data_IF_814748296729
#
_entry.id   IF_814748296729
#
_cell.length_a   1.000
_cell.length_b   1.000
_cell.length_c   1.000
_cell.angle_alpha   90.00
_cell.angle_beta   90.00
_cell.angle_gamma   90.00
#
_symmetry.space_group_name_H-M   'P 1'
#
loop_
_entity.id
_entity.type
_entity.pdbx_description
1 polymer ?
#
# COMPACT_ATOMS: atom_id res chain seq x y z
N UNK A 1 -17.03 -14.04 1.55
CA UNK A 1 -16.62 -13.28 0.25
C UNK A 1 -15.98 -12.42 0.96
N UNK A 2 -16.18 -11.65 2.12
CA UNK A 2 -15.15 -10.83 2.92
C UNK A 2 -13.77 -11.23 2.61
N UNK A 3 -13.27 -12.50 2.86
CA UNK A 3 -11.76 -13.38 2.73
C UNK A 3 -11.54 -13.08 1.19
N UNK A 4 -11.73 -13.05 0.45
CA UNK A 4 -12.05 -12.79 -1.31
C UNK A 4 -11.54 -11.41 -1.11
N UNK A 5 -12.63 -10.48 -1.07
CA UNK A 5 -12.52 -8.76 -1.07
C UNK A 5 -10.91 -8.58 -0.37
N UNK A 6 -10.31 -9.44 0.81
CA UNK A 6 -9.29 -9.08 1.15
C UNK A 6 -8.34 -9.66 0.37
N UNK A 7 -8.50 -10.96 0.23
CA UNK A 7 -8.03 -12.04 -1.23
C UNK A 7 -5.94 -11.39 -0.50
N UNK A 8 -5.46 -11.65 -1.51
CA UNK A 8 -3.71 -12.00 -1.62
C UNK A 8 -3.58 -10.26 -1.55
N UNK A 9 -4.32 -9.52 -2.14
CA UNK A 9 -4.21 -8.20 -2.24
C UNK A 9 -4.05 -7.39 -0.64
N UNK A 10 -5.32 -7.82 0.21
CA UNK A 10 -5.57 -6.89 1.20
C UNK A 10 -4.69 -7.70 2.27
N UNK A 11 -4.33 -9.36 1.90
CA UNK A 11 -3.47 -10.13 3.17
C UNK A 11 -2.06 -8.83 3.05
N UNK A 12 -1.32 -9.11 1.57
CA UNK A 12 0.04 -8.11 1.56
C UNK A 12 -0.12 -6.98 2.23
N UNK A 13 -1.18 -6.10 1.86
CA UNK A 13 -1.54 -4.71 2.69
C UNK A 13 -1.43 -4.82 4.41
N UNK A 14 -1.76 -6.47 5.34
CA UNK A 14 -1.87 -6.94 6.14
C UNK A 14 -0.52 -6.56 6.94
N UNK A 15 0.38 -7.43 5.79
CA UNK A 15 1.44 -7.52 5.91
C UNK A 15 2.19 -6.46 6.38
N UNK A 16 2.57 -5.43 5.44
CA UNK A 16 2.97 -4.44 5.28
C UNK A 16 2.73 -3.58 6.23
N UNK A 17 1.23 -3.26 6.72
CA UNK A 17 0.78 -2.62 7.80
C UNK A 17 1.47 -3.43 9.11
N UNK A 18 1.40 -4.46 9.23
CA UNK A 18 1.97 -5.39 10.22
C UNK A 18 3.78 -4.77 10.38
N UNK A 19 4.34 -5.11 9.62
CA UNK A 19 5.49 -4.65 9.66
C UNK A 19 5.72 -3.19 10.21
N UNK A 20 5.38 -2.27 9.67
CA UNK A 20 5.11 -0.64 10.58
C UNK A 20 5.30 -0.98 11.63
N UNK A 21 4.32 -1.42 12.31
CA UNK A 21 3.45 -1.67 13.24
C UNK A 21 5.06 -2.42 14.25
N UNK A 22 5.44 -3.42 14.11
CA UNK A 22 6.76 -4.26 14.52
C UNK A 22 7.95 -3.59 14.48
N UNK A 23 8.02 -2.62 13.70
CA UNK A 23 8.97 -1.55 13.49
C UNK A 23 8.53 0.02 14.33
N UNK A 24 7.80 0.03 15.62
CA UNK A 24 7.58 1.15 16.18
C UNK A 24 6.84 2.48 15.85
N UNK A 25 6.56 1.83 14.37
CA UNK A 25 5.79 3.46 13.79
C UNK A 25 4.46 3.22 14.17
N UNK A 26 4.00 4.07 14.92
CA UNK A 26 2.19 4.47 15.81
C UNK A 26 1.72 5.85 14.87
N UNK A 27 0.49 5.98 15.38
CA UNK A 27 -0.15 6.77 14.75
C UNK A 27 0.41 8.34 14.74
N UNK A 28 1.02 8.32 16.11
CA UNK A 28 1.57 9.77 16.52
C UNK A 28 2.67 9.79 15.66
N UNK A 29 3.54 8.93 15.21
CA UNK A 29 5.12 9.17 14.51
C UNK A 29 4.95 10.04 12.97
N UNK A 30 4.13 10.23 12.87
CA UNK A 30 3.70 11.50 11.42
C UNK A 30 3.26 10.11 10.43
N UNK A 31 2.96 10.91 9.42
CA UNK A 31 2.53 10.29 7.76
C UNK A 31 2.93 9.39 7.27
N UNK A 32 1.70 8.22 7.01
CA UNK A 32 2.26 7.48 6.59
C UNK A 32 2.29 7.39 4.63
N UNK A 33 2.92 7.20 3.98
CA UNK A 33 2.76 6.80 2.28
C UNK A 33 2.17 5.72 2.18
N UNK A 34 1.18 5.81 0.84
CA UNK A 34 1.02 4.62 0.08
C UNK A 34 0.92 4.58 -1.07
N UNK A 35 1.84 4.35 -1.57
CA UNK A 35 1.66 4.25 -3.50
C UNK A 35 0.64 3.47 -4.24
N UNK A 36 0.67 3.23 -5.40
CA UNK A 36 -0.43 2.38 -5.88
C UNK A 36 -1.52 2.27 -5.24
N UNK A 37 -1.91 3.69 -4.72
CA UNK A 37 -3.10 3.55 -3.29
C UNK A 37 -4.55 3.13 -4.13
N UNK A 38 -4.86 3.24 -5.74
CA UNK A 38 -6.37 2.70 -6.47
C UNK A 38 -6.48 1.20 -6.33
N UNK A 39 -4.78 1.03 -6.63
CA UNK A 39 -4.72 -1.00 -6.49
C UNK A 39 -5.38 -1.29 -5.33
N UNK A 40 -5.50 -3.05 -5.20
CA UNK A 40 -6.21 -3.90 -4.38
C UNK A 40 -5.31 -3.60 -3.25
N UNK A 41 -3.53 -3.83 -3.29
CA UNK A 41 -3.32 -3.69 -2.13
C UNK A 41 -3.06 -1.73 -1.82
N UNK A 42 -2.67 -0.97 -1.98
CA UNK A 42 -2.70 -0.12 -1.84
C UNK A 42 -4.49 0.56 -1.36
N UNK A 43 -5.34 0.05 -1.55
CA UNK A 43 -6.55 0.74 -1.28
C UNK A 43 -7.16 0.03 -0.36
N UNK A 44 -6.57 -0.69 0.67
CA UNK A 44 -6.67 -2.00 1.29
C UNK A 44 -5.86 -1.42 2.24
N UNK A 45 -4.59 -0.54 1.94
CA UNK A 45 -4.19 -0.26 3.11
C UNK A 45 -3.86 1.06 3.35
N UNK A 46 -4.96 1.80 2.49
CA UNK A 46 -5.37 3.33 2.69
C UNK A 46 -6.19 3.17 3.95
N UNK A 47 -7.39 2.15 3.82
CA UNK A 47 -8.41 2.27 4.61
C UNK A 47 -7.89 1.56 6.20
N UNK A 48 -7.38 0.26 6.07
CA UNK A 48 -6.88 0.06 7.45
C UNK A 48 -5.88 0.64 8.12
N UNK A 49 -4.78 1.44 7.33
CA UNK A 49 -4.04 2.28 8.11
C UNK A 49 -4.83 3.56 8.37
N UNK A 50 -5.60 3.71 7.82
CA UNK A 50 -6.67 5.11 8.21
C UNK A 50 -7.64 4.26 9.75
N UNK A 51 -8.60 3.53 9.68
CA UNK A 51 -9.20 2.29 10.79
C UNK A 51 -7.89 2.46 12.18
N UNK A 52 -7.27 2.43 11.72
CA UNK A 52 -5.80 2.36 13.17
C UNK A 52 -5.03 3.59 13.35
N UNK A 53 -5.84 4.83 12.82
CA UNK A 53 -5.87 6.47 13.23
C UNK A 53 -4.58 6.82 12.33
N UNK A 54 -3.75 6.38 11.82
CA UNK A 54 -2.92 6.82 10.87
C UNK A 54 -2.90 7.63 10.51
N UNK A 55 -2.53 8.26 10.06
CA UNK A 55 -2.26 9.85 9.00
C UNK A 55 -2.15 9.93 7.53
N UNK A 56 -2.60 9.02 6.39
CA UNK A 56 -2.62 8.52 5.48
C UNK A 56 -2.42 9.64 4.53
N UNK A 57 -1.36 9.58 3.50
CA UNK A 57 -1.21 10.46 2.23
C UNK A 57 -1.26 9.50 0.85
N UNK A 58 -2.16 9.20 0.37
CA UNK A 58 -2.04 8.48 -0.78
C UNK A 58 -1.85 8.86 -1.99
N UNK A 59 -0.83 8.40 -2.75
CA UNK A 59 -0.45 8.41 -4.18
C UNK A 59 -1.38 7.43 -5.22
N UNK A 60 -1.75 8.57 -6.22
CA UNK A 60 -2.42 8.08 -7.33
C UNK A 60 -1.97 8.90 -8.66
N UNK A 61 -2.38 7.87 -9.97
CA UNK A 61 -2.12 8.62 -11.31
C UNK A 61 -3.70 8.74 -11.28
N UNK A 62 -4.58 8.60 -10.80
CA UNK A 62 -5.80 8.61 -11.61
C UNK A 62 -6.93 10.17 -10.81
N UNK A 63 -7.05 11.19 -11.61
CA UNK A 63 -7.21 12.08 -10.65
C UNK A 63 -8.78 11.97 -10.55
N UNK A 64 -9.73 11.15 -11.23
CA UNK A 64 -10.96 10.32 -11.06
C UNK A 64 -11.26 10.20 -9.21
N UNK A 65 -10.14 9.42 -9.06
CA UNK A 65 -10.25 8.42 -8.06
C UNK A 65 -9.83 9.59 -6.48
N UNK A 66 -9.44 10.74 -6.66
CA UNK A 66 -9.65 10.91 -5.16
C UNK A 66 -11.00 11.45 -4.05
N UNK A 67 -11.99 11.12 -4.31
CA UNK A 67 -13.29 10.66 -3.69
C UNK A 67 -13.23 9.62 -3.13
N UNK A 68 -13.01 7.86 -4.31
CA UNK A 68 -12.79 6.57 -3.56
C UNK A 68 -11.23 7.34 -2.35
N UNK A 69 -10.64 6.78 -3.47
CA UNK A 69 -9.22 7.66 -1.32
C UNK A 69 -9.85 8.20 -0.20
N UNK A 70 -10.63 9.23 -0.57
CA UNK A 70 -11.37 9.89 0.86
C UNK A 70 -12.30 8.99 1.52
N UNK A 71 -13.02 8.61 0.68
CA UNK A 71 -13.78 7.36 1.61
C UNK A 71 -13.19 6.25 2.04
N UNK A 72 -12.05 5.78 1.63
CA UNK A 72 -11.48 5.08 2.44
C UNK A 72 -10.11 5.50 3.89
N UNK A 73 -10.50 6.66 4.01
CA UNK A 73 -10.02 7.27 5.07
C UNK A 73 -8.32 8.22 4.35
N UNK A 74 -8.01 7.98 3.24
CA UNK A 74 -6.91 8.95 2.89
C UNK A 74 -7.01 11.02 3.52
N UNK A 75 -6.08 11.05 3.96
CA UNK A 75 -5.98 12.59 4.89
C UNK A 75 -5.47 13.50 3.58
N UNK A 76 -4.64 13.08 2.67
CA UNK A 76 -4.01 13.61 1.72
C UNK A 76 -3.81 13.07 0.46
N UNK A 77 -4.02 13.63 -0.53
CA UNK A 77 -3.52 12.71 -2.46
C UNK A 77 -2.96 13.34 -2.85
N UNK A 78 -2.11 12.71 -3.24
CA UNK A 78 -0.62 13.52 -4.23
C UNK A 78 -0.48 12.57 -5.53
N UNK A 79 0.11 13.28 -6.52
CA UNK A 79 0.21 12.64 -7.63
C UNK A 79 1.34 11.95 -7.45
N UNK A 80 1.82 11.28 -8.99
CA UNK A 80 2.31 10.04 -9.28
C UNK A 80 3.55 10.93 -9.47
N UNK A 81 3.76 12.53 -9.81
CA UNK A 81 5.03 13.25 -9.84
C UNK A 81 5.36 14.12 -8.69
N UNK A 82 4.32 14.48 -7.65
CA UNK A 82 4.52 15.15 -7.01
C UNK A 82 5.63 13.65 -5.28
N UNK A 83 4.95 12.58 -5.85
CA UNK A 83 5.56 12.09 -5.26
C UNK A 83 7.05 11.11 -5.18
N UNK A 84 7.39 11.36 -6.84
CA UNK A 84 8.78 11.43 -7.47
C UNK A 84 9.48 12.59 -7.58
N UNK A 85 11.01 12.42 -6.75
CA UNK A 85 11.74 13.60 -7.02
C UNK A 85 13.06 13.25 -8.40
N UNK A 86 13.08 14.23 -9.17
CA UNK A 86 14.23 13.92 -10.21
C UNK A 86 15.33 14.78 -9.79
N UNK A 87 15.68 15.17 -8.33
CA UNK A 87 16.81 16.52 -8.36
C UNK A 87 17.91 15.71 -8.29
N UNK A 88 18.05 14.01 -7.82
CA UNK A 88 19.58 13.53 -7.83
C UNK A 88 19.69 13.99 -6.27
N UNK A 89 19.33 14.53 -5.34
CA UNK A 89 19.92 14.63 -4.00
C UNK A 89 19.97 13.35 -3.02
N UNK A 90 21.06 12.57 -2.31
CA UNK A 90 20.58 11.40 -1.40
C UNK A 90 20.10 11.61 -0.65
N UNK A 91 19.30 12.23 -0.08
CA UNK A 91 18.51 12.91 1.26
C UNK A 91 17.49 13.99 0.94
N UNK A 92 16.34 14.07 1.03
CA UNK A 92 15.15 14.78 0.78
C UNK A 92 14.60 15.34 2.19
N UNK A 93 13.71 16.46 2.48
CA UNK A 93 12.89 16.74 3.72
C UNK A 93 12.14 15.99 4.38
N UNK A 94 12.84 15.25 5.26
CA UNK A 94 12.19 13.87 5.84
C UNK A 94 10.84 14.28 6.15
N UNK A 95 9.70 13.72 5.43
CA UNK A 95 8.17 13.75 5.35
C UNK A 95 7.53 12.15 6.10
N UNK A 96 8.03 11.29 5.79
CA UNK A 96 7.54 9.91 5.86
C UNK A 96 8.10 9.39 7.19
N UNK A 97 7.14 9.07 7.96
CA UNK A 97 7.22 7.97 9.36
C UNK A 97 7.07 6.45 9.09
N UNK A 98 6.36 6.56 7.86
CA UNK A 98 6.76 5.17 6.94
C UNK A 98 5.77 4.83 5.63
N UNK A 99 5.71 3.88 4.95
CA UNK A 99 5.24 3.70 3.68
C UNK A 99 4.85 2.46 2.97
N UNK A 100 3.79 1.75 2.76
CA UNK A 100 3.42 1.24 1.51
C UNK A 100 3.85 1.31 0.50
N UNK A 101 4.68 0.47 -0.10
CA UNK A 101 4.96 0.96 -1.50
C UNK A 101 4.80 -0.45 -2.31
N UNK A 102 3.91 -0.11 -3.74
CA UNK A 102 3.06 -1.30 -4.17
C UNK A 102 3.67 -0.96 -5.61
N UNK A 103 4.93 0.00 -5.48
CA UNK A 103 5.00 0.61 -6.95
C UNK A 103 6.18 0.33 -7.64
N UNK A 104 7.32 0.52 -6.55
CA UNK A 104 8.78 -0.07 -7.52
C UNK A 104 9.14 1.57 -7.54
N UNK A 105 10.86 1.36 -8.09
CA UNK A 105 11.17 2.52 -8.67
C UNK A 105 11.31 3.39 -8.19
N UNK A 106 11.75 4.92 -9.00
CA UNK A 106 11.62 6.04 -8.48
C UNK A 106 10.95 6.42 -7.30
N UNK A 107 9.67 5.98 -7.11
CA UNK A 107 8.47 6.00 -6.11
C UNK A 107 9.15 5.99 -5.36
N UNK A 108 9.72 4.54 -4.49
CA UNK A 108 9.99 3.79 -3.78
C UNK A 108 11.50 4.54 -3.40
N UNK A 109 12.31 4.74 -4.36
CA UNK A 109 13.47 5.69 -4.17
C UNK A 109 13.11 7.08 -3.14
N UNK A 110 12.05 8.02 -4.10
CA UNK A 110 12.03 9.21 -3.22
C UNK A 110 11.48 8.95 -2.50
N UNK A 111 10.50 7.89 -1.38
CA UNK A 111 10.15 7.83 -0.39
C UNK A 111 11.07 7.30 0.83
N UNK A 112 12.18 6.32 0.21
CA UNK A 112 13.09 6.13 0.96
C UNK A 112 14.21 7.58 1.01
N UNK A 113 14.88 8.21 0.10
CA UNK A 113 14.98 9.54 0.50
C UNK A 113 14.41 10.52 1.24
N UNK A 114 13.28 10.55 1.23
CA UNK A 114 12.17 11.45 1.92
C UNK A 114 11.69 10.75 3.43
N UNK A 115 12.13 9.53 3.90
CA UNK A 115 11.88 9.30 5.05
C UNK A 115 12.39 10.17 6.55
N UNK A 116 11.43 9.86 7.65
CA UNK A 116 11.63 10.77 8.54
C UNK A 116 12.66 9.73 9.23
N UNK A 117 13.83 10.75 10.42
CA UNK A 117 14.56 9.94 11.31
C UNK A 117 13.69 8.59 11.92
N UNK A 118 14.54 7.20 12.04
CA UNK A 118 13.58 6.05 12.56
C UNK A 118 12.86 5.35 11.06
N UNK A 119 12.37 6.19 9.87
CA UNK A 119 11.17 5.89 9.36
C UNK A 119 11.05 4.38 8.90
N UNK A 120 10.45 3.95 8.23
CA UNK A 120 9.86 2.21 7.96
C UNK A 120 9.37 2.48 6.61
N UNK A 121 10.31 1.90 5.55
CA UNK A 121 9.73 1.52 3.98
C UNK A 121 9.40 0.23 3.94
N UNK A 122 7.81 -0.15 3.46
CA UNK A 122 7.53 -1.21 3.32
C UNK A 122 7.83 -1.70 1.52
N UNK A 123 8.07 -2.48 1.47
CA UNK A 123 8.00 -2.68 -0.34
C UNK A 123 7.13 -4.26 -0.47
N UNK A 124 6.39 -4.38 -1.58
CA UNK A 124 5.79 -5.52 -1.63
C UNK A 124 5.30 -5.89 -3.47
N UNK A 125 5.46 -4.40 -4.18
CA UNK A 125 4.86 -4.66 -5.63
C UNK A 125 6.22 -3.72 -6.01
N UNK A 126 6.23 -4.43 -7.76
CA UNK A 126 6.93 -3.44 -8.93
C UNK A 126 6.57 -3.24 -9.96
N UNK A 127 5.37 -2.36 -9.73
CA UNK A 127 4.36 -2.01 -11.02
C UNK A 127 5.83 -0.87 -12.41
N UNK A 128 5.71 -0.28 -11.08
CA UNK A 128 6.59 0.83 -12.20
C UNK A 128 8.48 -0.16 -12.85
N UNK A 129 9.04 -0.57 -11.89
CA UNK A 129 9.89 -1.00 -11.89
C UNK A 129 10.51 -2.02 -10.67
N UNK A 130 11.27 -3.22 -10.84
CA UNK A 130 11.49 -4.50 -9.72
C UNK A 130 13.13 -3.18 -9.54
N UNK A 131 13.93 -2.56 -9.95
CA UNK A 131 14.95 -1.69 -9.90
C UNK A 131 15.10 -0.80 -8.97
N UNK A 132 15.77 -0.54 -7.94
CA UNK A 132 16.41 0.15 -6.77
C UNK A 132 17.15 1.08 -6.57
N UNK A 133 16.92 2.39 -7.17
CA UNK A 133 18.54 3.05 -7.64
C UNK A 133 18.65 4.00 -6.26
N UNK A 134 19.36 3.68 -4.94
CA UNK A 134 19.33 4.71 -4.01
C UNK A 134 20.84 4.40 -3.53
N UNK A 135 21.19 4.89 -2.23
CA UNK A 135 22.13 5.08 -1.77
C UNK A 135 22.10 4.54 -0.40
N UNK A 136 23.19 4.12 0.41
CA UNK A 136 23.45 3.80 1.45
C UNK A 136 23.03 5.52 2.73
N UNK A 137 22.57 6.52 2.27
CA UNK A 137 22.95 7.48 2.96
C UNK A 137 21.62 7.81 3.61
N UNK A 138 20.15 7.11 3.29
CA UNK A 138 18.89 7.50 4.09
C UNK A 138 19.19 6.32 5.48
N UNK A 139 19.79 5.09 5.05
CA UNK A 139 20.00 3.98 6.35
C UNK A 139 21.35 4.97 7.17
N UNK A 140 22.20 5.02 6.96
CA UNK A 140 23.24 5.79 7.76
C UNK A 140 23.13 6.29 8.79
N UNK A 141 22.06 7.52 7.84
CA UNK A 141 22.05 9.08 8.43
C UNK A 141 21.18 9.33 8.89
N UNK A 142 19.86 8.24 8.62
CA UNK A 142 18.30 8.71 9.61
C UNK A 142 18.07 7.31 10.06
N UNK A 143 18.92 6.09 9.72
CA UNK A 143 18.16 4.90 10.57
C UNK A 143 16.99 4.68 9.72
N UNK A 144 16.47 4.62 8.42
CA UNK A 144 15.50 4.20 7.69
C UNK A 144 15.39 2.96 7.35
N UNK A 145 14.51 2.24 7.45
CA UNK A 145 13.81 0.74 7.57
C UNK A 145 13.57 0.51 6.29
N UNK A 146 14.10 -0.70 5.12
CA UNK A 146 13.46 -0.99 4.25
C UNK A 146 13.04 -2.29 4.35
N UNK A 147 11.51 -2.58 4.47
CA UNK A 147 11.13 -3.79 4.72
C UNK A 147 10.26 -4.56 3.60
N UNK A 148 11.08 -5.64 3.12
CA UNK A 148 10.19 -6.76 2.25
C UNK A 148 9.03 -7.56 2.41
N UNK A 149 8.05 -7.11 1.97
CA UNK A 149 6.78 -8.02 2.60
C UNK A 149 6.56 -8.84 1.28
N UNK A 150 6.78 -10.30 1.85
CA UNK A 150 6.27 -11.69 0.88
C UNK A 150 4.67 -12.11 1.27
N UNK A 151 4.23 -12.04 0.49
CA UNK A 151 2.77 -12.96 0.61
C UNK A 151 2.67 -14.28 0.12
N UNK A 152 3.22 -14.67 -0.61
CA UNK A 152 3.53 -16.02 -1.15
C UNK A 152 4.06 -17.10 -0.43
N UNK A 153 5.46 -16.92 0.45
CA UNK A 153 6.05 -17.87 0.94
C UNK A 153 5.70 -17.54 2.29
N UNK A 154 4.23 -16.38 3.03
CA UNK A 154 4.35 -16.34 4.55
C UNK A 154 4.17 -17.61 5.33
N UNK A 155 4.84 -17.71 6.40
CA UNK A 155 5.08 -18.73 6.92
C UNK A 155 3.26 -19.23 8.07
N UNK A 156 2.73 -20.28 7.58
CA UNK A 156 1.73 -20.52 8.27
C UNK A 156 1.20 -19.85 9.64
N UNK A 157 1.64 -19.89 10.94
CA UNK A 157 1.46 -18.90 11.75
C UNK A 157 1.39 -17.39 11.55
N UNK A 158 2.86 -16.96 10.93
CA UNK A 158 2.19 -15.50 10.48
C UNK A 158 0.57 -15.15 9.93
N UNK A 159 0.30 -15.81 8.49
CA UNK A 159 -0.66 -16.07 7.69
C UNK A 159 -1.87 -16.36 8.51
N UNK A 160 -1.72 -17.07 9.50
CA UNK A 160 -2.87 -17.35 10.79
C UNK A 160 -2.98 -15.81 11.52
N UNK A 161 -1.65 -15.02 11.90
CA UNK A 161 -2.28 -14.44 13.37
C UNK A 161 -2.32 -12.97 12.13
N UNK A 162 -2.26 -12.37 10.95
CA UNK A 162 -2.52 -11.51 10.15
C UNK A 162 -3.92 -12.09 9.70
N UNK A 163 -4.88 -13.39 9.43
CA UNK A 163 -5.97 -13.58 9.10
C UNK A 163 -6.85 -13.09 10.30
N UNK A 164 -6.47 -13.72 11.54
CA UNK A 164 -7.03 -13.18 12.78
C UNK A 164 -7.40 -12.04 13.07
N UNK A 165 -6.07 -10.90 12.37
CA UNK A 165 -6.66 -9.61 12.34
C UNK A 165 -7.08 -8.74 11.51
N UNK A 166 -6.95 -9.50 10.53
CA UNK A 166 -8.26 -9.25 9.26
C UNK A 166 -9.55 -9.22 9.60
N UNK A 167 -10.01 -10.24 10.56
CA UNK A 167 -11.32 -10.66 10.98
C UNK A 167 -11.71 -9.89 12.21
N UNK A 168 -10.76 -9.09 13.11
CA UNK A 168 -10.99 -8.62 14.03
C UNK A 168 -10.33 -7.45 14.01
N UNK A 169 -9.37 -6.76 15.23
CA UNK A 169 -9.07 -5.43 15.17
C UNK A 169 -8.27 -4.63 13.89
N UNK A 170 -8.33 -5.54 12.67
CA UNK A 170 -8.21 -4.59 11.30
C UNK A 170 -9.22 -4.93 10.36
N UNK A 171 -10.42 -5.43 10.71
CA UNK A 171 -11.39 -5.21 9.76
C UNK A 171 -11.92 -3.85 9.53
N UNK A 172 -11.95 -4.17 7.97
CA UNK A 172 -12.38 -2.17 7.92
C UNK A 172 -13.82 -2.58 7.39
N UNK A 173 -14.40 -1.13 7.63
CA UNK A 173 -16.29 -0.55 7.45
C UNK A 173 -16.15 -0.99 5.82
N UNK A 174 -15.07 -0.24 5.01
CA UNK A 174 -15.07 0.20 3.80
C UNK A 174 -14.79 -1.00 2.69
N UNK A 175 -14.81 -2.16 3.39
CA UNK A 175 -14.40 -3.64 2.03
C UNK A 175 -15.64 -3.40 0.87
N UNK A 176 -16.62 -3.11 1.32
CA UNK A 176 -17.65 -3.00 -0.01
C UNK A 176 -17.17 -2.10 -1.08
N UNK A 177 -16.48 -0.42 -0.58
CA UNK A 177 -16.32 0.26 -1.44
C UNK A 177 -15.52 -0.15 -2.31
N UNK A 178 -14.45 -0.88 -1.49
CA UNK A 178 -13.01 -1.49 -2.79
C UNK A 178 -13.26 -2.45 -3.46
N UNK A 179 -14.70 -3.31 -2.85
CA UNK A 179 -15.33 -4.77 -3.85
C UNK A 179 -15.99 -4.14 -5.18
N UNK A 180 -15.59 -4.69 -6.60
CA UNK A 180 -16.52 -5.13 -7.49
C UNK A 180 -16.17 -6.10 -7.51
N UNK A 181 -18.21 -7.16 -8.04
CA UNK A 181 -18.19 -8.56 -8.01
C UNK A 181 -18.49 -8.40 -9.77
N UNK A 182 -17.55 -9.83 -10.26
CA UNK A 182 -17.81 -10.27 -11.45
C UNK A 182 -18.16 -11.59 -11.30
N UNK A 183 -18.69 -12.31 -12.37
CA UNK A 183 -19.50 -13.45 -12.44
C UNK A 183 -17.79 -13.80 -13.38
N UNK A 184 -17.90 -15.27 -13.73
CA UNK A 184 -16.94 -16.01 -13.92
C UNK A 184 -16.52 -15.76 -16.07
N UNK A 185 -17.60 -15.13 -16.33
CA UNK A 185 -17.90 -15.22 -17.64
C UNK A 185 -17.10 -13.44 -17.82
N UNK A 186 -17.13 -12.77 -17.15
CA UNK A 186 -16.58 -11.10 -17.24
C UNK A 186 -14.95 -11.19 -17.05
N UNK A 187 -14.22 -12.50 -16.77
CA UNK A 187 -13.13 -12.61 -15.98
C UNK A 187 -12.03 -12.11 -17.46
N UNK A 188 -12.48 -12.42 -18.62
CA UNK A 188 -11.69 -12.02 -19.35
C UNK A 188 -10.97 -10.60 -19.67
N UNK A 189 -12.07 -10.01 -20.17
CA UNK A 189 -12.31 -7.89 -19.57
C UNK A 189 -11.52 -7.63 -18.94
N UNK A 190 -11.69 -8.09 -17.51
CA UNK A 190 -10.55 -7.89 -15.97
C UNK A 190 -9.44 -8.10 -15.88
N UNK A 191 -8.98 -9.22 -16.48
CA UNK A 191 -7.86 -9.41 -16.73
C UNK A 191 -7.16 -8.54 -17.81
N UNK A 192 -7.73 -8.18 -18.80
CA UNK A 192 -7.28 -7.27 -19.54
C UNK A 192 -7.32 -5.68 -19.15
N UNK A 193 -7.89 -5.51 -18.34
CA UNK A 193 -8.43 -4.04 -17.13
C UNK A 193 -7.20 -3.75 -16.49
N UNK A 194 -6.84 -5.33 -15.80
CA UNK A 194 -5.94 -5.27 -14.52
C UNK A 194 -4.28 -4.84 -15.45
N UNK A 195 -4.38 -5.78 -16.46
CA UNK A 195 -2.72 -5.59 -16.94
C UNK A 195 -2.75 -4.16 -17.45
N UNK A 196 -3.44 -3.57 -17.80
CA UNK A 196 -3.61 -1.96 -18.26
C UNK A 196 -3.52 -1.07 -17.24
N UNK A 197 -3.66 -1.56 -16.05
CA UNK A 197 -3.56 -0.84 -14.78
C UNK A 197 -5.42 -0.01 -14.92
N UNK A 198 -6.10 0.11 -15.66
CA UNK A 198 -7.57 0.40 -15.50
C UNK A 198 -8.25 -0.16 -13.96
N UNK A 199 -7.87 -1.21 -13.28
CA UNK A 199 -8.58 -1.47 -12.47
C UNK A 199 -8.21 -0.22 -10.82
N UNK A 200 -9.13 -0.73 -10.20
CA UNK A 200 -9.69 0.48 -9.12
C UNK A 200 -10.06 -0.01 -8.10
N UNK A 201 -9.82 -0.62 -7.12
CA UNK A 201 -10.17 -1.62 -5.78
C UNK A 201 -9.63 -2.73 -5.96
N UNK A 202 -11.02 -3.81 -5.60
CA UNK A 202 -10.69 -5.20 -6.04
C UNK A 202 -11.35 -6.10 -6.41
N UNK A 203 -11.53 -6.58 -7.95
CA UNK A 203 -12.37 -7.55 -8.54
C UNK A 203 -12.86 -9.16 -7.37
N UNK A 204 -14.24 -9.30 -6.73
CA UNK A 204 -14.03 -10.79 -6.77
C UNK A 204 -15.06 -11.47 -7.69
N UNK A 205 -14.82 -12.41 -7.61
CA UNK A 205 -15.36 -13.70 -8.94
C UNK A 205 -16.63 -14.10 -8.08
N UNK A 206 -17.52 -13.97 -8.54
CA UNK A 206 -18.77 -14.70 -7.93
C UNK A 206 -18.39 -16.16 -8.74
N UNK A 207 -18.84 -17.30 -8.36
CA UNK A 207 -18.70 -18.69 -9.04
C UNK A 207 -20.25 -19.26 -9.00
N UNK A 208 -21.56 -19.14 -8.26
CA UNK A 208 -22.29 -19.39 -7.91
C UNK A 208 -23.20 -18.80 -8.76
N UNK A 209 -22.78 -18.05 -9.67
CA UNK A 209 -23.89 -17.55 -10.77
C UNK A 209 -23.43 -18.12 -12.22
#
# INVERSE_FOLDING_TARGET
RESMIYGTAGFTAALCVNALIKHEVTPASGEILVTGSTGGVGSTAVAMLAHLGYTVVAVTGKAEAVDFLKGLGAAEIISREAATDGSGRPLLKGRWAGAVDTVGGDMLTTAIRAAQYGGVITCCGLVASPKLETTVLPFILRGVSLVGCDSGNTPMPLRQAIWQKLATEWKVDALAQIATERTLAELDPEIDRILAGGQTGRVVVNLKE
#
